data_IF_756967605755
#
_entry.id   IF_756967605755
#
_cell.length_a   1.000
_cell.length_b   1.000
_cell.length_c   1.000
_cell.angle_alpha   90.00
_cell.angle_beta   90.00
_cell.angle_gamma   90.00
#
_symmetry.space_group_name_H-M   'P 1'
#
loop_
_entity.id
_entity.type
_entity.pdbx_description
1 polymer ?
#
# COMPACT_ATOMS: atom_id res chain seq x y z
N UNK A 1 13.29 14.36 8.69
CA UNK A 1 13.99 15.48 7.88
C UNK A 1 15.24 14.80 7.75
N UNK A 2 16.22 14.31 8.72
CA UNK A 2 17.42 13.71 7.76
C UNK A 2 17.77 12.70 6.99
N UNK A 3 16.73 11.38 7.77
CA UNK A 3 16.92 10.53 7.05
C UNK A 3 16.30 10.52 5.84
N UNK A 4 14.85 11.74 5.54
CA UNK A 4 14.28 11.57 4.07
C UNK A 4 15.46 12.37 3.67
N UNK A 5 16.47 13.63 3.69
CA UNK A 5 17.06 13.67 3.10
C UNK A 5 18.06 12.55 2.42
N UNK A 6 18.27 11.76 3.56
CA UNK A 6 19.32 10.69 2.65
C UNK A 6 19.19 9.70 1.32
N UNK A 7 17.42 9.44 1.77
CA UNK A 7 17.19 8.87 0.87
C UNK A 7 16.67 9.12 -0.61
N UNK A 8 16.50 11.29 -0.19
CA UNK A 8 16.08 11.73 -1.21
C UNK A 8 17.73 11.61 -2.38
N UNK A 9 18.46 11.52 -1.74
CA UNK A 9 20.11 11.79 -2.36
C UNK A 9 20.98 10.62 -3.20
N UNK A 10 20.26 9.26 -2.44
CA UNK A 10 19.92 7.84 -3.05
C UNK A 10 19.37 8.10 -4.24
N UNK A 11 18.12 8.28 -4.44
CA UNK A 11 17.40 8.54 -5.15
C UNK A 11 17.99 9.41 -6.61
N UNK A 12 18.23 10.47 -6.39
CA UNK A 12 18.67 11.69 -6.98
C UNK A 12 19.76 10.79 -8.22
N UNK A 13 20.81 9.67 -7.25
CA UNK A 13 21.69 9.65 -7.49
C UNK A 13 21.57 8.19 -8.38
N UNK A 14 20.19 7.79 -8.31
CA UNK A 14 20.20 6.53 -8.84
C UNK A 14 19.61 6.82 -10.60
N UNK A 15 18.92 7.57 -9.97
CA UNK A 15 17.90 8.02 -11.33
C UNK A 15 18.97 8.94 -12.80
N UNK A 16 20.23 9.43 -12.13
CA UNK A 16 21.33 9.81 -12.59
C UNK A 16 20.80 11.69 -12.62
N UNK A 17 20.04 11.70 -12.21
CA UNK A 17 19.15 13.39 -12.32
C UNK A 17 20.25 14.30 -11.35
N UNK A 18 21.00 14.02 -10.60
CA UNK A 18 22.18 14.97 -10.55
C UNK A 18 23.50 13.70 -10.31
N UNK A 19 24.46 14.75 -10.25
CA UNK A 19 26.07 14.26 -10.86
C UNK A 19 26.96 15.36 -10.18
N UNK A 20 26.67 16.41 -9.57
CA UNK A 20 27.59 17.07 -8.40
C UNK A 20 26.94 17.48 -7.28
N UNK A 21 27.84 17.70 -6.30
CA UNK A 21 27.57 17.97 -5.17
C UNK A 21 27.02 19.58 -4.62
N UNK A 22 26.90 20.55 -6.06
CA UNK A 22 26.09 21.29 -6.09
C UNK A 22 25.06 21.40 -6.51
N UNK A 23 24.37 20.33 -7.58
CA UNK A 23 22.90 20.00 -8.06
C UNK A 23 22.05 19.44 -6.72
N UNK A 24 23.37 18.81 -5.97
CA UNK A 24 22.48 17.31 -4.90
C UNK A 24 21.86 18.65 -3.96
N UNK A 25 23.00 20.22 -3.75
CA UNK A 25 22.71 21.09 -2.70
C UNK A 25 21.46 21.55 -2.79
N UNK A 26 21.24 22.31 -4.16
CA UNK A 26 20.66 22.58 -5.02
C UNK A 26 18.96 21.96 -4.63
N UNK A 27 18.63 20.81 -4.81
CA UNK A 27 18.09 20.19 -4.83
C UNK A 27 17.18 19.38 -3.62
N UNK A 28 18.27 19.26 -2.63
CA UNK A 28 18.09 19.12 -1.17
C UNK A 28 17.62 20.70 -0.55
N UNK A 29 17.94 21.75 -1.17
CA UNK A 29 17.71 23.21 -0.62
C UNK A 29 18.79 23.22 1.04
N UNK A 30 19.78 22.76 0.93
CA UNK A 30 21.43 22.87 2.11
C UNK A 30 22.11 23.19 1.44
N UNK A 31 23.22 23.04 2.42
CA UNK A 31 24.53 23.67 2.20
C UNK A 31 25.47 22.27 1.19
N UNK A 32 26.82 22.86 0.39
CA UNK A 32 27.63 21.68 -0.66
C UNK A 32 27.98 20.98 1.04
N UNK A 33 28.18 21.61 1.86
CA UNK A 33 29.04 21.07 3.29
C UNK A 33 28.28 20.00 3.88
N UNK A 34 26.91 20.03 3.99
CA UNK A 34 25.52 19.41 4.53
C UNK A 34 25.63 18.00 3.48
N UNK A 35 25.58 18.33 2.09
CA UNK A 35 25.73 17.06 1.02
C UNK A 35 27.32 16.39 1.49
N UNK A 36 28.37 16.73 1.52
CA UNK A 36 29.26 16.20 1.92
C UNK A 36 28.97 15.20 3.04
N UNK A 37 28.75 15.75 3.98
CA UNK A 37 28.49 15.01 5.12
C UNK A 37 27.54 13.56 5.09
N UNK A 38 26.48 14.11 4.44
CA UNK A 38 25.40 12.88 4.23
C UNK A 38 26.01 11.95 3.40
N UNK A 39 26.47 12.41 2.16
CA UNK A 39 27.95 11.44 1.38
C UNK A 39 28.53 10.45 2.61
N UNK A 40 29.21 11.19 3.47
CA UNK A 40 29.99 10.39 4.28
C UNK A 40 29.38 9.42 4.69
N UNK A 41 27.70 10.03 5.84
CA UNK A 41 26.84 8.80 6.40
C UNK A 41 26.75 7.43 5.49
N UNK A 42 26.16 8.02 4.22
CA UNK A 42 25.35 6.73 3.18
C UNK A 42 27.12 6.40 3.02
N UNK A 43 28.26 6.55 2.61
CA UNK A 43 29.36 5.83 2.42
C UNK A 43 29.38 4.49 3.66
N UNK A 44 29.05 5.43 5.44
CA UNK A 44 29.39 4.61 6.50
C UNK A 44 28.47 3.53 6.88
N UNK A 45 26.91 3.73 5.76
CA UNK A 45 26.07 2.89 5.89
C UNK A 45 25.95 1.76 4.92
N UNK A 46 26.89 1.70 4.12
CA UNK A 46 27.35 0.57 3.46
C UNK A 46 27.13 1.48 1.92
N UNK A 47 26.60 2.28 1.71
CA UNK A 47 26.07 2.80 0.26
C UNK A 47 27.27 3.01 -0.23
N UNK A 48 27.69 2.96 -1.40
CA UNK A 48 29.06 2.88 -2.43
C UNK A 48 28.75 3.98 -3.07
N UNK A 49 28.93 5.30 -2.51
CA UNK A 49 29.26 6.22 -3.24
C UNK A 49 30.11 6.94 -3.73
N UNK A 50 30.81 7.05 -5.19
CA UNK A 50 32.17 7.31 -5.38
C UNK A 50 31.84 8.90 -5.45
N UNK A 51 33.22 9.68 -5.54
CA UNK A 51 33.37 11.06 -6.39
C UNK A 51 34.41 11.00 -6.76
N UNK A 52 34.39 11.66 -8.36
CA UNK A 52 35.69 11.93 -8.84
C UNK A 52 35.83 13.19 -9.54
N UNK A 53 37.11 13.42 -9.32
CA UNK A 53 37.20 14.86 -9.10
C UNK A 53 38.29 14.82 -10.93
N UNK A 54 37.71 16.34 -11.58
CA UNK A 54 38.18 16.94 -12.87
C UNK A 54 36.83 16.98 -13.59
N UNK A 55 37.15 16.91 -15.31
CA UNK A 55 36.07 17.59 -16.28
C UNK A 55 35.77 17.20 -16.98
N UNK A 56 34.11 16.05 -16.44
CA UNK A 56 33.30 15.24 -16.60
C UNK A 56 33.60 14.65 -15.18
N UNK A 57 34.15 14.90 -14.13
CA UNK A 57 34.12 14.25 -12.71
C UNK A 57 32.34 14.46 -12.26
N UNK A 58 32.14 13.18 -10.96
CA UNK A 58 31.18 13.50 -10.38
C UNK A 58 30.80 13.05 -8.91
N UNK A 59 29.35 12.86 -8.44
CA UNK A 59 29.25 12.14 -7.22
C UNK A 59 27.99 11.09 -8.12
N UNK A 60 28.22 9.72 -8.21
CA UNK A 60 27.43 8.56 -8.57
C UNK A 60 27.64 7.70 -7.33
N UNK A 61 26.95 6.55 -7.40
CA UNK A 61 26.55 5.16 -7.10
C UNK A 61 27.57 4.40 -8.46
N UNK A 62 28.58 3.34 -7.46
CA UNK A 62 29.07 2.06 -7.94
C UNK A 62 27.88 1.54 -9.06
N UNK A 63 28.03 1.65 -10.42
CA UNK A 63 27.48 0.82 -11.51
C UNK A 63 26.90 -0.68 -10.74
N UNK A 64 27.45 -1.18 -9.88
CA UNK A 64 27.21 -2.43 -9.69
C UNK A 64 26.16 -2.54 -8.09
N UNK A 65 25.91 -1.12 -7.59
CA UNK A 65 25.23 -0.96 -6.99
C UNK A 65 23.86 -0.40 -7.35
N UNK A 66 22.98 -1.67 -7.15
CA UNK A 66 21.54 -1.65 -6.85
C UNK A 66 20.88 -1.63 -5.40
N UNK A 67 20.11 -1.10 -5.10
CA UNK A 67 19.60 -1.28 -3.58
C UNK A 67 18.87 -2.50 -3.09
N UNK A 68 18.83 -3.11 -4.30
CA UNK A 68 18.28 -4.48 -3.96
C UNK A 68 19.39 -5.54 -3.35
N UNK A 69 20.63 -5.34 -3.63
CA UNK A 69 21.47 -6.40 -3.26
C UNK A 69 22.10 -5.70 -1.37
N UNK A 70 22.22 -4.70 -1.55
CA UNK A 70 22.23 -4.11 0.12
C UNK A 70 21.53 -3.88 1.21
N UNK A 71 19.70 -4.14 0.97
CA UNK A 71 18.69 -4.06 1.91
C UNK A 71 18.39 -5.36 1.87
N UNK A 72 18.28 -5.89 0.78
CA UNK A 72 17.15 -7.28 0.73
C UNK A 72 17.74 -8.60 -0.30
N UNK A 73 17.83 -9.16 0.50
CA UNK A 73 18.22 -10.51 -0.15
C UNK A 73 17.43 -10.86 -1.16
N UNK A 74 17.82 -11.53 -1.83
CA UNK A 74 17.08 -12.41 -3.36
C UNK A 74 15.87 -12.92 -3.24
N UNK A 75 15.90 -13.60 -2.13
CA UNK A 75 14.29 -14.04 -1.79
C UNK A 75 13.27 -13.27 -0.61
N UNK A 76 13.68 -12.05 0.02
CA UNK A 76 13.21 -11.42 0.38
C UNK A 76 12.19 -10.44 -1.01
N UNK A 77 13.42 -9.74 -2.14
CA UNK A 77 12.50 -9.43 -3.18
C UNK A 77 11.64 -10.39 -4.00
N UNK A 78 12.12 -11.79 -3.97
CA UNK A 78 10.70 -12.53 -4.47
C UNK A 78 9.39 -12.52 -3.16
N UNK A 79 9.22 -12.56 -2.17
CA UNK A 79 8.65 -12.93 -1.23
C UNK A 79 7.64 -11.24 -1.10
N UNK A 80 8.24 -9.96 -1.65
CA UNK A 80 8.13 -8.71 -2.02
C UNK A 80 6.90 -9.09 -3.44
N UNK A 81 7.18 -10.13 -4.35
CA UNK A 81 7.26 -9.36 -5.59
C UNK A 81 5.70 -10.87 -5.53
N UNK A 82 6.20 -11.89 -4.82
CA UNK A 82 4.67 -12.75 -4.50
C UNK A 82 3.42 -12.50 -3.65
N UNK A 83 3.94 -11.52 -2.75
CA UNK A 83 2.80 -10.81 -2.13
C UNK A 83 2.24 -9.65 -3.02
N UNK A 84 2.27 -8.90 -3.81
CA UNK A 84 1.79 -7.94 -4.44
C UNK A 84 1.10 -8.66 -5.65
N UNK A 85 1.79 -10.02 -6.43
CA UNK A 85 0.93 -10.94 -6.86
C UNK A 85 -0.10 -11.41 -6.09
N UNK A 86 -0.02 -11.81 -5.08
CA UNK A 86 -1.34 -12.54 -4.74
C UNK A 86 -2.19 -11.05 -3.82
N UNK A 87 -2.03 -9.53 -4.05
CA UNK A 87 -2.94 -8.97 -3.70
C UNK A 87 -3.45 -8.64 -4.74
N UNK A 88 -2.67 -8.70 -6.02
CA UNK A 88 -3.69 -8.45 -7.30
C UNK A 88 -4.62 -9.24 -7.56
N UNK A 89 -4.59 -10.85 -7.30
CA UNK A 89 -5.31 -11.84 -7.00
C UNK A 89 -6.41 -11.68 -6.70
N UNK A 90 -6.28 -10.85 -5.23
CA UNK A 90 -7.40 -10.26 -4.25
C UNK A 90 -8.19 -9.51 -4.85
N UNK A 91 -7.87 -8.34 -6.11
CA UNK A 91 -8.30 -7.62 -6.95
C UNK A 91 -8.40 -6.41 -6.24
N UNK A 92 -7.15 -6.09 -6.04
CA UNK A 92 -6.42 -4.79 -5.46
C UNK A 92 -5.99 -4.26 -6.40
N UNK A 93 -6.83 -2.72 -6.51
CA UNK A 93 -6.54 -2.12 -8.21
C UNK A 93 -5.45 -1.68 -8.05
N UNK A 94 -4.82 -1.63 -7.58
CA UNK A 94 -3.24 -0.80 -7.57
C UNK A 94 -1.83 -1.74 -7.41
N UNK A 95 -2.05 -2.92 -7.02
CA UNK A 95 -1.28 -4.33 -6.96
C UNK A 95 -0.31 -4.26 -8.35
N UNK A 96 -1.08 -4.49 -9.10
CA UNK A 96 -0.31 -4.15 -10.36
C UNK A 96 0.84 -3.49 -10.99
N UNK A 97 0.41 -2.03 -10.70
CA UNK A 97 1.15 -0.88 -11.06
C UNK A 97 2.82 -1.21 -9.89
N UNK A 98 2.44 -1.39 -8.78
CA UNK A 98 3.54 -1.27 -7.75
C UNK A 98 4.43 -2.77 -8.19
N UNK A 99 3.70 -4.34 -8.62
CA UNK A 99 4.23 -4.88 -9.03
C UNK A 99 5.46 -4.80 -10.41
N UNK A 100 4.70 -3.89 -11.14
CA UNK A 100 5.68 -3.69 -12.35
C UNK A 100 7.01 -3.35 -11.87
N UNK A 101 6.95 -2.38 -11.43
CA UNK A 101 7.98 -1.31 -10.71
C UNK A 101 8.53 -1.77 -10.36
N UNK A 102 8.52 -2.81 -9.07
CA UNK A 102 9.49 -3.34 -8.13
C UNK A 102 9.80 -4.32 -9.31
N UNK A 103 9.29 -5.36 -9.33
CA UNK A 103 9.90 -6.34 -11.07
C UNK A 103 11.01 -5.60 -11.39
N UNK A 104 10.95 -4.20 -12.25
CA UNK A 104 11.75 -3.73 -12.86
C UNK A 104 13.10 -3.13 -11.68
N UNK A 105 12.63 -2.65 -10.97
CA UNK A 105 13.91 -2.21 -9.69
C UNK A 105 14.65 -3.36 -9.19
N UNK A 106 14.60 -4.44 -9.05
CA UNK A 106 14.98 -5.66 -8.75
C UNK A 106 15.53 -6.21 -9.78
N UNK A 107 15.50 -6.13 -11.26
CA UNK A 107 15.86 -6.64 -12.56
C UNK A 107 15.04 -7.86 -12.31
N UNK A 108 13.97 -8.40 -12.08
CA UNK A 108 13.81 -10.06 -11.92
C UNK A 108 12.89 -9.58 -13.06
N UNK A 109 12.84 -11.13 -13.31
CA UNK A 109 11.47 -11.15 -14.24
C UNK A 109 10.27 -11.72 -13.28
N UNK A 110 9.13 -11.35 -13.44
CA UNK A 110 8.08 -12.07 -12.84
C UNK A 110 8.18 -13.96 -12.95
N UNK A 111 8.37 -14.07 -11.82
CA UNK A 111 8.44 -15.68 -11.86
C UNK A 111 6.66 -15.80 -11.70
N UNK A 112 6.59 -16.92 -12.51
CA UNK A 112 5.10 -17.68 -12.64
C UNK A 112 4.90 -18.28 -12.09
N UNK A 113 5.60 -19.40 -10.84
CA UNK A 113 5.55 -20.09 -10.32
C UNK A 113 4.46 -20.11 -9.66
N UNK A 114 3.89 -19.10 -8.90
CA UNK A 114 2.80 -18.69 -7.88
C UNK A 114 1.43 -17.99 -8.72
N UNK A 115 0.74 -18.27 -9.17
CA UNK A 115 -0.74 -17.99 -9.54
C UNK A 115 -1.56 -17.87 -9.17
N UNK A 116 -2.10 -16.80 -7.89
CA UNK A 116 -3.25 -16.38 -7.19
C UNK A 116 -4.67 -16.14 -7.73
N UNK A 117 -5.50 -16.84 -7.91
CA UNK A 117 -6.53 -15.93 -8.60
C UNK A 117 -7.98 -16.38 -7.83
N UNK A 118 -8.02 -15.26 -6.98
CA UNK A 118 -9.56 -15.50 -6.08
C UNK A 118 -10.72 -14.34 -7.08
N UNK A 119 -11.18 -14.70 -8.43
CA UNK A 119 -12.06 -14.47 -9.15
C UNK A 119 -13.02 -15.19 -8.96
N UNK A 120 -14.22 -14.92 -8.45
CA UNK A 120 -14.97 -15.30 -8.63
C UNK A 120 -16.34 -15.18 -9.67
N UNK A 121 -16.72 -16.37 -10.16
CA UNK A 121 -17.75 -16.67 -11.31
C UNK A 121 -18.58 -15.82 -11.53
N UNK A 122 -18.92 -14.84 -10.30
CA UNK A 122 -20.18 -14.01 -10.68
C UNK A 122 -18.58 -12.80 -10.31
N UNK A 123 -19.05 -11.79 -11.02
CA UNK A 123 -18.05 -10.80 -10.89
C UNK A 123 -18.30 -9.91 -9.71
N UNK A 124 -17.34 -9.56 -9.12
CA UNK A 124 -17.29 -9.04 -8.03
C UNK A 124 -17.36 -7.37 -8.40
N UNK A 125 -18.81 -7.34 -7.84
CA UNK A 125 -19.50 -6.05 -7.80
C UNK A 125 -19.30 -4.96 -6.96
N UNK A 126 -17.85 -5.14 -6.87
CA UNK A 126 -16.79 -4.18 -5.75
C UNK A 126 -16.24 -3.67 -6.94
N UNK A 127 -16.35 -2.37 -7.43
CA UNK A 127 -15.46 -2.06 -8.35
C UNK A 127 -14.56 -1.07 -7.82
N UNK A 128 -13.48 -0.68 -8.71
CA UNK A 128 -11.97 0.21 -8.30
C UNK A 128 -12.59 1.46 -7.48
N UNK A 129 -13.68 2.35 -7.92
CA UNK A 129 -14.05 3.46 -7.27
C UNK A 129 -14.39 3.62 -6.40
N UNK A 130 -15.11 2.40 -5.92
CA UNK A 130 -16.23 2.18 -4.63
C UNK A 130 -15.11 1.58 -3.61
N UNK A 131 -14.27 0.92 -4.19
CA UNK A 131 -12.33 0.60 -3.18
C UNK A 131 -11.75 1.82 -3.06
N UNK A 132 -11.36 2.73 -3.99
CA UNK A 132 -10.79 4.06 -3.62
C UNK A 132 -11.16 4.76 -2.84
N UNK A 133 -12.70 5.07 -2.51
CA UNK A 133 -13.92 6.13 -1.84
C UNK A 133 -13.82 5.32 -0.07
N UNK A 134 -13.86 4.23 0.23
CA UNK A 134 -13.58 3.61 1.63
C UNK A 134 -12.20 3.91 1.87
N UNK A 135 -11.21 3.10 1.49
CA UNK A 135 -10.09 3.49 1.21
C UNK A 135 -9.67 4.78 1.61
N UNK A 136 -9.60 6.06 1.30
CA UNK A 136 -9.81 7.19 1.49
C UNK A 136 -10.16 7.93 3.01
N UNK A 137 -11.64 7.25 2.38
CA UNK A 137 -12.78 7.50 3.67
C UNK A 137 -12.56 6.89 5.56
N UNK A 138 -11.48 5.59 5.33
CA UNK A 138 -11.03 5.09 5.88
C UNK A 138 -9.72 5.99 6.55
N UNK A 139 -8.78 5.99 5.97
CA UNK A 139 -7.58 7.04 5.88
C UNK A 139 -7.60 7.99 6.55
N UNK A 140 -8.63 8.66 5.89
CA UNK A 140 -8.80 10.49 6.48
C UNK A 140 -10.18 10.20 7.61
N UNK A 141 -10.58 9.10 8.03
CA UNK A 141 -11.01 8.81 9.30
C UNK A 141 -12.90 9.56 9.13
N UNK A 142 -12.92 9.58 7.58
CA UNK A 142 -14.45 10.24 7.57
C UNK A 142 -15.35 9.13 7.84
N UNK A 143 -16.65 9.68 8.39
CA UNK A 143 -18.11 8.85 8.46
C UNK A 143 -18.31 8.76 6.95
N UNK A 144 -18.79 7.32 6.87
CA UNK A 144 -19.68 6.99 4.90
C UNK A 144 -21.60 6.54 5.51
N UNK A 145 -22.35 7.51 4.13
CA UNK A 145 -23.48 6.80 4.32
C UNK A 145 -23.53 5.75 2.49
N UNK A 146 -24.32 4.71 3.07
CA UNK A 146 -24.85 4.13 2.17
C UNK A 146 -25.98 3.20 2.04
N UNK A 147 -26.60 2.54 1.18
CA UNK A 147 -27.59 1.81 1.15
C UNK A 147 -27.11 0.22 1.23
N UNK A 148 -27.71 -0.38 1.91
CA UNK A 148 -27.42 -2.09 2.30
C UNK A 148 -28.20 -2.73 2.24
N UNK A 149 -27.90 -3.81 0.98
CA UNK A 149 -28.33 -4.96 0.56
C UNK A 149 -28.17 -6.59 1.71
N UNK A 150 -28.93 -6.79 2.33
CA UNK A 150 -28.53 -7.75 2.73
C UNK A 150 -29.04 -9.15 2.57
N UNK A 151 -28.57 -10.45 3.20
CA UNK A 151 -28.33 -11.72 2.45
C UNK A 151 -30.04 -12.13 1.94
N UNK A 152 -30.74 -11.05 2.73
CA UNK A 152 -32.15 -11.48 2.69
C UNK A 152 -33.12 -10.46 1.60
N UNK A 153 -32.29 -9.88 0.90
CA UNK A 153 -32.52 -8.91 0.12
C UNK A 153 -33.34 -7.42 0.76
N UNK A 154 -33.00 -7.39 2.13
CA UNK A 154 -33.63 -6.13 3.23
C UNK A 154 -32.86 -4.72 2.68
N UNK A 155 -33.11 -4.11 2.34
CA UNK A 155 -32.52 -2.83 2.16
C UNK A 155 -32.57 -1.82 3.23
N UNK A 156 -31.70 -1.05 3.46
CA UNK A 156 -31.40 -0.22 4.78
C UNK A 156 -30.33 0.75 4.68
N UNK A 157 -30.53 1.70 4.78
CA UNK A 157 -29.51 3.10 4.92
C UNK A 157 -28.73 3.23 5.91
N UNK A 158 -27.23 2.99 6.16
CA UNK A 158 -26.66 3.12 6.77
C UNK A 158 -25.63 4.25 7.04
N UNK A 159 -25.04 4.77 8.40
CA UNK A 159 -24.32 5.78 8.57
C UNK A 159 -23.09 4.89 9.30
N UNK A 160 -21.87 4.93 9.06
CA UNK A 160 -21.51 3.84 9.58
C UNK A 160 -19.88 4.59 9.63
N UNK A 161 -18.80 4.35 10.94
CA UNK A 161 -17.40 4.88 10.85
C UNK A 161 -16.72 3.56 10.29
N UNK A 162 -16.40 3.75 8.95
CA UNK A 162 -15.41 2.86 8.67
C UNK A 162 -14.25 2.77 9.23
N UNK A 163 -13.27 1.65 9.29
CA UNK A 163 -12.78 1.20 10.43
C UNK A 163 -11.13 -0.01 9.22
N UNK A 164 -12.21 -0.81 8.83
CA UNK A 164 -10.86 -1.10 7.40
C UNK A 164 -11.13 -2.58 6.60
N UNK A 165 -10.80 -2.27 5.51
CA UNK A 165 -11.22 -3.56 4.47
C UNK A 165 -10.61 -4.47 4.58
N UNK A 166 -11.38 -5.61 4.62
CA UNK A 166 -11.33 -7.18 4.97
C UNK A 166 -10.99 -7.87 3.72
N UNK A 167 -10.39 -8.84 2.97
CA UNK A 167 -9.98 -9.38 2.18
C UNK A 167 -10.36 -10.92 2.96
N UNK A 168 -11.45 -11.77 2.61
CA UNK A 168 -11.72 -12.88 3.85
C UNK A 168 -13.08 -13.80 2.59
N UNK A 169 -12.60 -15.29 2.39
CA UNK A 169 -13.56 -16.03 1.88
C UNK A 169 -13.45 -15.43 0.61
N UNK A 170 -12.48 -15.34 -0.43
CA UNK A 170 -12.97 -14.73 -1.85
C UNK A 170 -13.37 -13.37 -1.92
N UNK A 171 -13.82 -12.22 -0.97
CA UNK A 171 -15.07 -11.51 -0.83
C UNK A 171 -14.01 -10.26 -0.19
N UNK A 172 -14.41 -8.81 -0.70
CA UNK A 172 -13.89 -7.82 0.31
C UNK A 172 -15.16 -7.36 1.26
N UNK A 173 -14.32 -7.26 2.08
CA UNK A 173 -15.38 -6.82 3.46
C UNK A 173 -15.13 -5.03 3.98
N UNK A 174 -15.98 -4.81 4.76
CA UNK A 174 -15.84 -3.27 4.71
C UNK A 174 -15.82 -3.60 6.98
N UNK A 175 -14.52 -3.72 7.72
CA UNK A 175 -15.48 -3.63 9.12
C UNK A 175 -15.57 -1.93 9.35
N UNK A 176 -17.06 -1.90 9.99
CA UNK A 176 -17.52 -0.27 10.52
C UNK A 176 -18.24 -0.21 11.67
N UNK A 177 -17.95 0.65 12.23
CA UNK A 177 -19.41 0.74 13.29
C UNK A 177 -20.38 1.71 13.16
N UNK A 178 -21.56 0.74 12.91
CA UNK A 178 -22.86 1.11 12.74
C UNK A 178 -23.29 2.41 13.68
N UNK A 179 -23.41 3.38 13.49
CA UNK A 179 -24.46 4.76 14.31
C UNK A 179 -25.32 4.18 14.73
N UNK A 180 -26.34 3.90 13.77
CA UNK A 180 -27.31 3.48 14.60
C UNK A 180 -27.61 2.51 15.54
N UNK A 181 -27.00 1.44 15.20
CA UNK A 181 -26.97 0.33 16.18
C UNK A 181 -25.94 0.02 17.13
N UNK A 182 -24.88 1.53 17.12
CA UNK A 182 -23.72 1.55 18.24
C UNK A 182 -23.26 0.06 18.28
N UNK A 183 -23.07 -0.95 17.05
CA UNK A 183 -22.03 -1.77 17.49
C UNK A 183 -21.55 -1.90 15.78
N UNK A 184 -20.00 -2.58 16.51
CA UNK A 184 -19.46 -2.83 14.86
C UNK A 184 -19.61 -4.21 14.24
N UNK A 185 -19.38 -4.26 13.03
CA UNK A 185 -20.39 -4.95 12.35
C UNK A 185 -18.87 -5.30 10.33
N UNK A 186 -19.26 -6.16 10.01
CA UNK A 186 -18.31 -6.75 9.09
C UNK A 186 -19.58 -7.07 7.92
N UNK A 187 -19.59 -5.94 6.90
CA UNK A 187 -20.31 -5.80 6.31
C UNK A 187 -19.13 -6.23 4.49
N UNK A 188 -20.44 -7.16 3.64
CA UNK A 188 -19.77 -7.49 2.53
C UNK A 188 -19.89 -6.09 1.77
N UNK A 189 -18.48 -5.95 0.84
CA UNK A 189 -18.77 -5.09 -0.12
C UNK A 189 -19.80 -4.56 -1.10
N UNK A 190 -19.55 -5.48 -1.81
CA UNK A 190 -20.58 -5.69 -2.71
C UNK A 190 -21.79 -5.93 -2.99
N UNK A 191 -22.29 -5.78 -1.11
CA UNK A 191 -23.59 -5.08 -1.13
C UNK A 191 -23.79 -3.98 -0.97
N UNK A 192 -23.08 -3.10 -0.82
CA UNK A 192 -22.97 -1.48 -0.48
C UNK A 192 -23.32 -0.64 -1.79
N UNK A 193 -24.44 -0.17 -2.07
CA UNK A 193 -24.86 0.68 -3.16
C UNK A 193 -24.59 2.05 -2.51
N UNK A 194 -24.77 2.98 -3.18
CA UNK A 194 -25.10 5.02 -3.00
C UNK A 194 -24.07 5.35 -1.89
N UNK A 195 -22.57 5.07 -1.77
CA UNK A 195 -21.85 5.30 -1.15
C UNK A 195 -21.51 6.53 -1.35
N UNK A 196 -21.31 7.66 -0.20
CA UNK A 196 -21.31 9.09 0.24
C UNK A 196 -19.93 8.67 1.26
N UNK A 197 -18.91 9.65 0.82
CA UNK A 197 -18.26 10.08 1.92
C UNK A 197 -19.14 11.63 2.65
N UNK A 198 -18.74 11.36 3.82
CA UNK A 198 -19.65 12.97 4.64
C UNK A 198 -17.92 13.28 5.19
N UNK A 199 -18.80 14.66 5.32
CA UNK A 199 -17.17 15.94 5.82
C UNK A 199 -17.02 15.20 7.38
N UNK A 200 -17.89 14.82 7.94
CA UNK A 200 -17.93 14.56 9.46
C UNK A 200 -16.46 13.44 9.51
N UNK A 201 -16.02 13.84 10.33
CA UNK A 201 -14.88 13.21 10.88
C UNK A 201 -15.04 12.10 12.20
N UNK A 202 -14.33 10.87 12.65
CA UNK A 202 -14.52 9.86 13.62
C UNK A 202 -12.91 9.81 14.28
N UNK A 203 -13.05 9.69 15.68
CA UNK A 203 -11.82 9.71 16.27
C UNK A 203 -11.20 7.73 16.50
N UNK A 204 -12.67 6.83 16.01
CA UNK A 204 -12.53 5.43 16.79
C UNK A 204 -11.30 4.76 15.88
N UNK A 205 -11.01 4.16 16.78
CA UNK A 205 -9.93 3.05 16.06
C UNK A 205 -10.59 1.15 16.59
N UNK A 206 -10.05 0.64 15.44
CA UNK A 206 -9.86 -1.16 15.63
C UNK A 206 -9.60 -1.15 17.27
N UNK A 207 -10.58 -1.81 17.91
CA UNK A 207 -10.02 -2.89 19.28
C UNK A 207 -9.64 -4.04 19.40
N UNK A 208 -10.11 -4.83 18.52
CA UNK A 208 -9.34 -5.79 18.37
C UNK A 208 -9.07 -6.59 16.76
N UNK A 209 -8.35 -7.45 16.45
CA UNK A 209 -8.12 -7.83 15.60
C UNK A 209 -9.60 -8.57 14.81
N UNK A 210 -10.22 -8.12 13.51
CA UNK A 210 -11.47 -9.10 13.44
C UNK A 210 -11.16 -10.03 13.43
N UNK A 211 -9.98 -10.51 12.73
CA UNK A 211 -9.90 -12.41 12.57
C UNK A 211 -9.89 -12.99 14.28
N UNK A 212 -9.81 -12.27 15.27
CA UNK A 212 -9.39 -12.98 16.34
C UNK A 212 -10.89 -13.03 17.45
N UNK A 213 -11.77 -12.61 16.95
CA UNK A 213 -13.36 -12.72 17.33
C UNK A 213 -13.47 -14.10 16.94
N UNK A 214 -14.00 -15.26 17.86
CA UNK A 214 -15.14 -16.38 17.20
C UNK A 214 -16.45 -16.28 17.26
N UNK A 215 -17.08 -15.64 17.19
CA UNK A 215 -18.42 -14.73 17.21
C UNK A 215 -18.89 -14.26 15.64
N UNK A 216 -17.82 -14.43 14.76
CA UNK A 216 -18.34 -14.68 12.71
C UNK A 216 -19.00 -15.99 12.81
N UNK A 217 -18.66 -16.72 13.52
CA UNK A 217 -18.99 -18.06 12.84
C UNK A 217 -21.01 -18.34 12.95
N UNK A 218 -21.16 -17.65 13.97
CA UNK A 218 -23.11 -17.40 14.46
C UNK A 218 -23.69 -16.94 12.89
N UNK A 219 -23.40 -15.88 12.61
CA UNK A 219 -23.93 -15.60 11.18
C UNK A 219 -24.04 -16.08 9.68
N UNK A 220 -23.16 -16.99 9.47
CA UNK A 220 -23.34 -17.71 8.60
C UNK A 220 -23.97 -19.16 8.34
N UNK A 221 -25.34 -18.88 8.76
CA UNK A 221 -25.50 -20.82 8.50
C UNK A 221 -25.67 -21.07 7.10
N UNK A 222 -24.58 -21.55 6.78
CA UNK A 222 -24.53 -22.35 5.16
C UNK A 222 -25.95 -23.55 4.97
N UNK A 223 -27.37 -23.06 4.81
CA UNK A 223 -27.98 -23.75 3.95
C UNK A 223 -27.24 -24.20 3.10
N UNK A 224 -26.69 -25.19 2.69
CA UNK A 224 -26.80 -26.24 2.00
C UNK A 224 -27.73 -26.77 1.04
N UNK A 225 -27.77 -25.76 -0.37
CA UNK A 225 -28.68 -26.97 -0.93
C UNK A 225 -27.90 -27.44 -2.19
#
# INVERSE_FOLDING_TARGET
MHVERLFQIVFLLMSGSCGTAKELAEHCSVSVRTIQRDLDALSLAGIPVFSSRGYGGGIGLLKEFTLDKTFMTEQEQADILHGLQALEGAGYPDGNAALHKLAALFRRKEDRWLRVDFSSWCGSGFGKEKFHRLKEAILAKKVVRFTYFSSENRVSERVAEPLCLLFRERAWYVCAFDRKKSREMVLRASRIRDLHVMEETFERTMQEDPMATPDYSKSYTLQRV
#
